data_IF_515758493032
#
_entry.id   IF_515758493032
#
_cell.length_a   1.000
_cell.length_b   1.000
_cell.length_c   1.000
_cell.angle_alpha   90.00
_cell.angle_beta   90.00
_cell.angle_gamma   90.00
#
_symmetry.space_group_name_H-M   'P 1'
#
loop_
_entity.id
_entity.type
_entity.pdbx_description
1 polymer ?
#
# COMPACT_ATOMS: atom_id res chain seq x y z
N UNK A 1 -33.51 -21.31 9.87
CA UNK A 1 -31.80 -21.23 9.95
C UNK A 1 -30.91 -20.78 8.85
N UNK A 2 -30.91 -19.38 8.85
CA UNK A 2 -30.15 -18.92 7.65
C UNK A 2 -28.38 -19.26 7.84
N UNK A 3 -27.54 -20.03 7.04
CA UNK A 3 -26.75 -20.01 6.76
C UNK A 3 -25.47 -19.54 6.75
N UNK A 4 -25.32 -18.01 7.33
CA UNK A 4 -24.30 -16.88 7.35
C UNK A 4 -23.08 -17.94 6.76
N UNK A 5 -22.96 -17.86 5.42
CA UNK A 5 -21.40 -18.34 5.45
C UNK A 5 -20.60 -17.03 5.28
N UNK A 6 -19.56 -17.30 6.45
CA UNK A 6 -19.10 -16.46 6.91
C UNK A 6 -17.80 -16.14 5.82
N UNK A 7 -17.79 -14.65 5.34
CA UNK A 7 -17.22 -14.44 4.51
C UNK A 7 -15.72 -15.00 4.21
N UNK A 8 -15.27 -15.59 3.40
CA UNK A 8 -14.00 -15.84 3.19
C UNK A 8 -13.21 -14.84 3.50
N UNK A 9 -12.10 -14.79 4.69
CA UNK A 9 -11.27 -14.02 5.59
C UNK A 9 -10.47 -13.69 4.59
N UNK A 10 -10.70 -11.99 3.60
CA UNK A 10 -9.81 -12.61 2.35
C UNK A 10 -8.63 -12.33 3.10
N UNK A 11 -7.72 -13.02 2.75
CA UNK A 11 -5.95 -12.91 3.16
C UNK A 11 -5.49 -11.34 2.73
N UNK A 12 -4.65 -10.66 4.12
CA UNK A 12 -4.12 -9.39 3.84
C UNK A 12 -3.42 -9.33 2.45
N UNK A 13 -3.74 -8.58 1.35
CA UNK A 13 -3.03 -8.31 0.46
C UNK A 13 -1.53 -7.46 0.60
N UNK A 14 -0.50 -7.67 0.67
CA UNK A 14 0.39 -7.10 0.35
C UNK A 14 0.59 -5.94 0.05
N UNK A 15 1.42 -4.61 0.00
CA UNK A 15 1.16 -3.10 -0.26
C UNK A 15 1.98 -3.69 -1.86
N UNK A 16 2.69 -4.19 -2.15
CA UNK A 16 3.56 -4.49 -3.59
C UNK A 16 2.12 -4.72 -4.54
N UNK A 17 1.28 -5.97 -3.98
CA UNK A 17 0.62 -6.60 -4.87
C UNK A 17 -0.94 -5.72 -4.78
N UNK A 18 -1.42 -4.67 -3.57
CA UNK A 18 -2.18 -3.83 -3.87
C UNK A 18 -1.69 -2.57 -5.25
N UNK A 19 -0.33 -2.45 -5.22
CA UNK A 19 0.47 -1.33 -5.97
C UNK A 19 -0.06 -1.97 -7.52
N UNK A 20 0.24 -3.15 -7.37
CA UNK A 20 -0.14 -3.50 -8.84
C UNK A 20 -1.77 -2.86 -9.65
N UNK A 21 -2.28 -2.86 -8.49
CA UNK A 21 -3.66 -2.88 -9.55
C UNK A 21 -3.70 -0.86 -9.73
N UNK A 22 -3.09 0.08 -9.42
CA UNK A 22 -2.85 1.02 -9.77
C UNK A 22 -1.87 1.02 -10.92
N UNK A 23 -3.04 1.40 -12.14
CA UNK A 23 -2.03 1.58 -13.35
C UNK A 23 -1.33 2.32 -13.33
N UNK A 24 0.28 2.12 -13.93
CA UNK A 24 1.33 2.33 -14.31
C UNK A 24 2.40 2.91 -12.86
N UNK A 25 2.00 2.60 -12.15
CA UNK A 25 2.19 2.99 -10.56
C UNK A 25 3.39 2.18 -10.65
N UNK A 26 5.05 2.77 -10.37
CA UNK A 26 6.04 2.43 -9.90
C UNK A 26 6.66 1.89 -8.63
N UNK A 27 6.44 0.17 -8.96
CA UNK A 27 6.19 -0.45 -7.64
C UNK A 27 7.27 -0.49 -6.77
N UNK A 28 8.80 -0.37 -7.62
CA UNK A 28 10.09 -0.02 -6.54
C UNK A 28 10.14 1.45 -5.94
N UNK A 29 9.30 2.27 -6.34
CA UNK A 29 9.29 3.87 -5.58
C UNK A 29 8.32 3.78 -4.95
N UNK A 30 7.03 3.40 -4.72
CA UNK A 30 6.05 3.23 -3.86
C UNK A 30 6.54 3.40 -2.44
N UNK A 31 7.37 2.46 -2.04
CA UNK A 31 7.27 2.65 -0.33
C UNK A 31 8.30 3.50 -0.22
N UNK A 32 8.77 4.58 -0.93
CA UNK A 32 10.24 5.49 -0.96
C UNK A 32 8.79 6.78 -0.79
N UNK A 33 7.84 6.64 -2.05
CA UNK A 33 6.64 7.78 -2.06
C UNK A 33 5.67 7.91 -0.66
N UNK A 34 5.57 6.90 -0.11
CA UNK A 34 5.09 6.45 1.09
C UNK A 34 5.73 7.00 2.05
N UNK A 35 7.11 7.10 1.93
CA UNK A 35 7.80 7.39 3.40
C UNK A 35 8.46 9.26 2.91
N UNK A 36 8.37 9.38 1.97
CA UNK A 36 8.29 10.73 1.46
C UNK A 36 6.98 11.43 2.17
N UNK A 37 5.88 10.87 2.08
CA UNK A 37 4.61 11.42 2.80
C UNK A 37 4.84 11.03 4.29
N UNK A 38 5.48 10.35 4.90
CA UNK A 38 5.44 10.49 6.38
C UNK A 38 4.58 9.66 6.07
N UNK A 39 4.26 8.12 5.65
CA UNK A 39 3.20 7.40 5.82
C UNK A 39 4.16 5.89 6.40
N UNK A 40 5.37 5.86 5.70
CA UNK A 40 6.25 4.80 5.93
C UNK A 40 7.58 5.68 6.47
N UNK A 41 8.94 4.67 7.23
CA UNK A 41 9.79 4.82 7.53
C UNK A 41 10.74 3.90 7.01
N UNK A 42 12.33 3.94 6.76
CA UNK A 42 12.85 3.03 7.00
C UNK A 42 14.26 3.96 7.52
N UNK A 43 14.71 2.90 8.88
CA UNK A 43 16.18 3.59 9.18
C UNK A 43 17.35 3.36 8.89
N UNK A 44 17.45 3.16 7.77
CA UNK A 44 18.83 2.74 6.58
C UNK A 44 18.12 1.49 5.48
N UNK A 45 19.01 1.43 4.54
CA UNK A 45 18.62 1.11 3.28
C UNK A 45 19.15 -0.87 3.00
N UNK A 46 19.47 -1.06 4.12
CA UNK A 46 18.95 -2.51 4.36
C UNK A 46 18.36 -3.16 5.89
N UNK A 47 17.78 -2.09 6.32
CA UNK A 47 16.66 -2.36 7.48
C UNK A 47 14.79 -2.52 6.72
N UNK A 48 14.13 -3.16 7.47
CA UNK A 48 12.84 -3.71 6.48
C UNK A 48 11.83 -2.21 6.94
N UNK A 49 11.28 -1.56 5.90
CA UNK A 49 10.22 -0.68 6.08
C UNK A 49 8.94 -1.26 7.33
N UNK A 50 8.76 0.15 8.15
CA UNK A 50 8.04 0.24 9.32
C UNK A 50 7.21 1.20 8.85
N UNK A 51 5.93 1.18 8.89
CA UNK A 51 4.86 1.82 9.27
C UNK A 51 5.00 2.85 10.36
N UNK A 52 5.01 4.38 9.89
CA UNK A 52 5.15 5.75 10.80
C UNK A 52 3.61 5.46 11.82
N UNK A 53 3.86 5.21 12.97
CA UNK A 53 3.12 4.79 13.60
C UNK A 53 1.96 5.95 13.90
N UNK A 54 2.46 7.19 14.04
CA UNK A 54 2.29 8.29 14.60
C UNK A 54 0.86 9.01 13.57
N UNK A 55 1.30 8.37 12.43
CA UNK A 55 0.38 9.07 11.17
C UNK A 55 -0.39 8.16 10.32
N UNK A 56 0.31 6.73 10.58
CA UNK A 56 -0.54 5.59 8.88
C UNK A 56 -0.70 4.56 9.82
N UNK A 57 -0.67 4.20 11.33
CA UNK A 57 -0.95 2.86 12.36
C UNK A 57 -2.67 2.39 11.33
N UNK A 58 -3.45 3.14 11.61
CA UNK A 58 -4.57 2.88 10.86
C UNK A 58 -4.98 2.23 9.72
N UNK A 59 -3.83 2.74 8.63
CA UNK A 59 -3.75 3.09 7.18
C UNK A 59 -3.04 1.49 7.03
N UNK A 60 -2.05 1.15 7.88
CA UNK A 60 -1.21 0.13 7.44
C UNK A 60 -0.87 -1.02 8.51
N UNK A 61 -0.70 -2.58 8.30
CA UNK A 61 -0.22 -3.36 9.02
C UNK A 61 1.10 -3.88 8.93
N UNK A 62 1.99 -4.15 10.06
CA UNK A 62 3.48 -4.80 9.80
C UNK A 62 2.62 -6.36 10.05
N UNK A 63 3.79 -7.19 9.16
CA UNK A 63 3.28 -8.57 9.46
C UNK A 63 4.35 -9.44 9.43
N UNK A 64 5.12 -10.37 9.59
CA UNK A 64 5.98 -11.06 9.61
C UNK A 64 5.37 -12.46 8.93
N UNK A 65 5.98 -12.53 7.98
CA UNK A 65 5.70 -13.79 7.19
C UNK A 65 6.30 -15.48 8.10
N UNK A 66 5.87 -16.06 8.76
CA UNK A 66 5.96 -17.44 9.10
C UNK A 66 6.85 -18.11 8.65
N UNK A 67 6.89 -18.07 7.07
CA UNK A 67 7.69 -19.52 6.89
C UNK A 67 8.56 -18.59 6.16
N UNK A 68 9.10 -16.94 6.04
CA UNK A 68 10.64 -16.17 5.93
C UNK A 68 11.01 -15.92 6.41
N UNK A 69 10.30 -15.47 7.35
CA UNK A 69 10.85 -13.96 8.55
C UNK A 69 10.47 -12.79 8.39
N UNK A 70 10.27 -12.66 6.76
CA UNK A 70 10.46 -11.10 5.97
C UNK A 70 8.94 -10.59 6.65
N UNK A 71 9.20 -9.59 6.87
CA UNK A 71 8.34 -8.47 7.64
C UNK A 71 8.08 -7.53 5.99
N UNK A 72 6.38 -7.53 5.72
CA UNK A 72 5.94 -7.44 4.60
C UNK A 72 4.59 -6.04 5.45
N UNK A 73 4.48 -5.17 4.39
CA UNK A 73 3.96 -3.97 4.79
C UNK A 73 2.01 -4.98 4.19
N UNK A 74 0.66 -4.03 4.80
CA UNK A 74 -0.28 -5.07 4.59
C UNK A 74 -1.34 -3.61 4.94
N UNK A 75 -1.90 -3.06 3.93
CA UNK A 75 -2.84 -1.98 3.64
C UNK A 75 -4.34 -2.29 4.38
N UNK A 76 -4.37 -1.48 5.10
CA UNK A 76 -6.24 -1.62 5.53
C UNK A 76 -6.95 -1.34 4.24
N UNK A 77 -8.04 -1.55 5.00
CA UNK A 77 -9.08 -1.14 3.83
C UNK A 77 -9.15 0.18 3.73
N UNK A 78 -9.01 1.13 4.97
CA UNK A 78 -8.57 3.12 4.46
C UNK A 78 -7.34 3.02 4.35
N UNK A 79 -6.13 2.25 4.61
CA UNK A 79 -4.65 2.32 3.70
C UNK A 79 -5.32 2.46 1.97
N UNK A 80 -5.74 0.65 1.59
CA UNK A 80 -5.76 1.08 0.35
C UNK A 80 -6.93 2.60 -0.27
N UNK A 81 -7.70 2.67 0.16
CA UNK A 81 -8.42 4.38 -0.15
C UNK A 81 -7.23 5.30 -0.20
N UNK A 82 -6.89 5.30 0.93
CA UNK A 82 -5.89 6.49 1.08
C UNK A 82 -4.77 5.95 -0.04
N UNK A 83 -3.88 4.95 -0.78
CA UNK A 83 -3.26 4.39 -1.72
C UNK A 83 -4.19 4.92 -3.02
N UNK A 84 -5.29 5.17 -3.04
CA UNK A 84 -6.00 5.80 -4.31
C UNK A 84 -6.48 6.57 -4.40
N UNK A 85 -6.64 7.74 -3.09
CA UNK A 85 -6.75 9.43 -2.90
C UNK A 85 -4.53 9.99 -3.59
N UNK A 86 -3.74 9.19 -3.33
CA UNK A 86 -2.15 9.49 -3.26
C UNK A 86 -1.78 8.96 -5.04
N UNK A 87 -2.53 8.22 -5.26
CA UNK A 87 -2.33 7.79 -6.81
C UNK A 87 -3.16 8.66 -7.93
N UNK A 88 -4.37 9.12 -7.65
CA UNK A 88 -5.18 9.99 -8.41
C UNK A 88 -4.76 11.50 -8.48
N UNK A 89 -4.07 12.20 -6.73
CA UNK A 89 -3.08 12.78 -6.72
C UNK A 89 -2.09 13.48 -7.37
N UNK A 90 -1.67 12.46 -8.01
CA UNK A 90 -0.13 12.36 -8.29
C UNK A 90 0.74 12.42 -7.65
N UNK A 91 0.71 11.82 -6.49
CA UNK A 91 1.49 11.92 -5.84
C UNK A 91 2.46 10.45 -5.73
N UNK A 92 1.67 9.64 -6.20
CA UNK A 92 2.49 8.05 -6.72
C UNK A 92 3.59 8.25 -7.48
N UNK A 93 5.11 7.64 -7.82
CA UNK A 93 5.94 8.23 -8.70
C UNK A 93 5.17 6.81 -9.81
N UNK A 94 5.03 7.40 -10.95
CA UNK A 94 4.78 6.71 -12.21
C UNK A 94 5.91 5.87 -12.90
N UNK A 95 5.64 4.99 -13.42
CA UNK A 95 6.68 4.55 -14.54
C UNK A 95 6.82 5.10 -15.54
N UNK A 96 8.46 5.53 -16.23
CA UNK A 96 8.91 6.79 -17.35
C UNK A 96 7.85 6.26 -18.47
N UNK A 97 6.73 7.66 -19.12
CA UNK A 97 5.91 7.23 -20.44
C UNK A 97 4.68 6.94 -20.03
N UNK A 98 3.87 6.97 -18.41
CA UNK A 98 3.35 6.54 -18.16
C UNK A 98 2.27 8.08 -17.67
N UNK A 99 0.93 8.73 -17.78
CA UNK A 99 0.42 9.67 -17.14
C UNK A 99 -0.65 9.11 -16.54
N UNK A 100 -0.53 9.80 -15.08
CA UNK A 100 -1.84 9.63 -14.36
C UNK A 100 -2.94 10.08 -15.53
N UNK A 101 -3.69 8.98 -16.21
CA UNK A 101 -5.41 9.48 -16.89
C UNK A 101 -6.01 10.32 -15.72
N UNK A 102 -5.60 11.34 -15.35
CA UNK A 102 -6.85 11.85 -14.86
C UNK A 102 -8.30 11.62 -15.13
N UNK A 103 -8.77 11.32 -14.81
CA UNK A 103 -10.33 10.61 -14.27
C UNK A 103 -11.09 11.94 -14.20
N UNK A 104 -10.75 12.89 -15.26
CA UNK A 104 -12.47 13.98 -15.45
C UNK A 104 -13.37 13.16 -15.53
N UNK A 105 -13.93 13.11 -14.06
CA UNK A 105 -15.36 12.49 -14.45
C UNK A 105 -16.54 13.93 -15.40
N UNK A 106 -16.84 13.36 -16.34
CA UNK A 106 -17.59 14.25 -17.33
C UNK A 106 -18.38 15.59 -16.02
#
# INVERSE_FOLDING_TARGET
MSKTKKPRTKLPVPLHRFAVTLPGVNLSKVKSDLERLLLLRRTGVRRPWKVRKANAKHLFEERVWDRTGKSDIFPTDEGKAKMRELYEAGELTLRAGRQVKSLRQP
#
